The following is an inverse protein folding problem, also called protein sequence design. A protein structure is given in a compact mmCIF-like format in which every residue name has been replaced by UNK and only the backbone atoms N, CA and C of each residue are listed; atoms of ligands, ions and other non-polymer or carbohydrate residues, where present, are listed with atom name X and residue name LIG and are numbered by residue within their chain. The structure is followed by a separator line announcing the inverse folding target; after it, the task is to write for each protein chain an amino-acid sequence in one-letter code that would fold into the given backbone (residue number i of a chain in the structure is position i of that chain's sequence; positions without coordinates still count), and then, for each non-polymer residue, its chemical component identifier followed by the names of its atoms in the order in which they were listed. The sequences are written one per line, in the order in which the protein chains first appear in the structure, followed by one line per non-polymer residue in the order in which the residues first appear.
data_IF_778547570791
#
_entry.id   IF_778547570791
#
_cell.length_a   1.000
_cell.length_b   1.000
_cell.length_c   1.000
_cell.angle_alpha   90.00
_cell.angle_beta   90.00
_cell.angle_gamma   90.00
#
_symmetry.space_group_name_H-M   'P 1'
#
loop_
_entity.id
_entity.type
_entity.pdbx_description
1 polymer ?
#
# COMPACT_ATOMS: atom_id res chain seq x y z
N UNK A 1 75.87 0.89 17.57
CA UNK A 1 75.63 1.75 18.36
C UNK A 1 74.31 2.33 17.35
N UNK A 2 73.08 1.99 17.52
CA UNK A 2 72.10 2.34 16.67
C UNK A 2 71.63 3.44 16.80
N UNK A 3 71.63 4.98 15.71
CA UNK A 3 70.77 5.83 15.50
C UNK A 3 69.35 5.73 15.39
N UNK A 4 68.37 6.41 16.73
CA UNK A 4 67.06 6.08 16.55
C UNK A 4 66.63 7.03 15.91
N UNK A 5 66.00 7.50 14.66
CA UNK A 5 65.30 7.87 14.16
C UNK A 5 63.58 8.37 14.82
N UNK A 6 63.50 9.80 15.06
CA UNK A 6 61.59 9.95 15.64
C UNK A 6 60.94 10.00 14.66
N UNK A 7 59.90 9.15 14.28
CA UNK A 7 58.58 9.06 12.86
C UNK A 7 57.71 10.07 14.25
N UNK A 8 57.59 11.82 13.82
CA UNK A 8 56.26 11.94 13.92
C UNK A 8 54.98 11.84 13.67
N UNK A 9 53.79 10.65 14.47
CA UNK A 9 52.67 10.28 13.32
C UNK A 9 52.18 11.42 13.75
N UNK A 10 51.26 12.27 12.84
CA UNK A 10 50.29 12.92 12.93
C UNK A 10 48.77 12.30 13.49
N UNK A 11 48.43 13.11 14.19
CA UNK A 11 47.54 12.40 14.51
C UNK A 11 46.41 13.14 13.49
N UNK A 12 45.51 12.24 12.56
CA UNK A 12 44.35 12.79 11.85
C UNK A 12 43.27 12.02 12.22
N UNK A 13 42.80 13.32 13.46
CA UNK A 13 41.41 13.19 13.77
C UNK A 13 40.45 12.71 12.72
N UNK A 14 39.60 11.95 12.84
CA UNK A 14 38.53 11.71 12.01
C UNK A 14 37.47 13.05 11.67
N UNK A 15 37.16 13.60 10.66
CA UNK A 15 36.45 14.38 10.15
C UNK A 15 34.61 13.80 10.36
N UNK A 16 34.45 13.46 11.77
CA UNK A 16 33.03 13.31 11.54
C UNK A 16 31.99 14.36 10.81
N UNK A 17 32.18 13.52 9.52
CA UNK A 17 31.38 14.15 8.32
C UNK A 17 29.76 14.82 8.97
N UNK A 18 29.74 16.33 8.81
CA UNK A 18 29.08 17.06 9.22
C UNK A 18 27.51 16.27 8.78
N UNK A 19 26.95 16.38 9.84
CA UNK A 19 25.12 15.67 10.08
C UNK A 19 24.51 16.21 8.55
N UNK A 20 23.92 15.46 7.85
CA UNK A 20 22.75 15.90 7.09
C UNK A 20 21.95 16.65 8.41
N UNK A 21 21.70 18.25 7.43
CA UNK A 21 20.82 18.65 8.33
C UNK A 21 19.25 18.36 8.52
N UNK A 22 18.54 18.33 9.25
CA UNK A 22 17.53 17.87 9.46
C UNK A 22 16.42 18.34 8.76
N UNK A 23 16.33 17.31 8.09
CA UNK A 23 14.77 17.57 6.99
C UNK A 23 13.93 18.21 7.48
N UNK A 24 13.49 19.18 7.61
CA UNK A 24 12.24 19.76 8.12
C UNK A 24 11.58 18.77 8.12
N UNK A 25 10.79 18.57 9.10
CA UNK A 25 9.48 17.52 8.71
C UNK A 25 8.73 18.80 8.36
N UNK A 26 8.07 18.39 6.84
CA UNK A 26 7.02 19.39 6.63
C UNK A 26 5.99 19.57 7.40
N UNK A 27 5.31 19.78 8.28
CA UNK A 27 4.17 19.69 9.37
C UNK A 27 3.35 19.93 8.09
N UNK A 28 2.82 18.15 7.68
CA UNK A 28 1.65 18.11 6.79
C UNK A 28 0.16 19.35 6.95
N UNK A 29 -0.33 20.40 6.46
CA UNK A 29 -1.33 21.39 7.12
C UNK A 29 -2.09 20.42 7.03
N UNK A 30 -3.56 20.72 8.17
CA UNK A 30 -4.51 20.07 7.94
C UNK A 30 -5.13 20.68 6.76
N UNK A 31 -6.03 19.64 6.04
CA UNK A 31 -6.97 20.08 5.16
C UNK A 31 -8.12 20.38 5.54
N UNK A 32 -8.76 21.52 4.19
CA UNK A 32 -9.95 22.70 4.61
C UNK A 32 -10.72 22.09 5.32
N UNK A 33 -11.88 22.23 6.27
CA UNK A 33 -12.53 21.64 6.95
C UNK A 33 -13.75 21.33 5.35
N UNK A 34 -13.81 22.04 4.50
CA UNK A 34 -14.80 21.58 3.62
C UNK A 34 -14.20 20.27 2.94
N UNK A 35 -13.32 20.40 2.27
CA UNK A 35 -12.29 19.19 1.88
C UNK A 35 -12.30 18.09 2.56
N UNK A 36 -12.21 18.36 3.79
CA UNK A 36 -11.94 17.07 5.14
C UNK A 36 -13.51 16.39 4.85
N UNK A 37 -14.59 17.68 5.20
CA UNK A 37 -16.29 17.04 4.98
C UNK A 37 -16.68 16.22 3.70
N UNK A 38 -15.94 16.60 2.67
CA UNK A 38 -16.13 16.34 1.47
C UNK A 38 -16.31 14.52 1.38
N UNK A 39 -14.47 14.36 1.73
CA UNK A 39 -13.92 13.00 1.92
C UNK A 39 -14.73 12.22 2.75
N UNK A 40 -15.08 12.81 4.29
CA UNK A 40 -16.04 11.92 5.27
C UNK A 40 -17.29 11.59 4.70
N UNK A 41 -17.57 12.52 3.56
CA UNK A 41 -19.48 12.22 3.36
C UNK A 41 -18.86 10.92 2.30
N UNK A 42 -17.98 10.72 1.55
CA UNK A 42 -17.93 9.87 0.80
C UNK A 42 -18.64 8.19 1.65
N UNK A 43 -19.99 7.79 0.85
CA UNK A 43 -20.69 6.67 1.02
C UNK A 43 -19.73 5.31 0.87
N UNK A 44 -19.51 4.71 1.96
CA UNK A 44 -19.81 3.17 1.56
C UNK A 44 -20.43 2.19 1.00
N UNK A 45 -19.69 1.53 0.44
CA UNK A 45 -21.05 0.63 -0.64
C UNK A 45 -21.17 -0.85 0.72
N UNK A 46 -22.31 -1.37 -0.10
CA UNK A 46 -22.79 -2.31 0.47
C UNK A 46 -22.01 -3.60 0.76
N UNK A 47 -21.89 -4.57 1.66
CA UNK A 47 -21.16 -5.40 2.74
C UNK A 47 -21.48 -6.26 1.04
N UNK A 48 -20.47 -7.07 0.74
CA UNK A 48 -20.65 -8.25 -0.16
C UNK A 48 -21.62 -9.39 0.35
N UNK A 49 -22.07 -10.28 -0.23
CA UNK A 49 -22.71 -11.39 0.15
C UNK A 49 -21.73 -12.55 0.37
N UNK A 50 -20.33 -12.67 0.09
CA UNK A 50 -19.35 -13.43 0.85
C UNK A 50 -18.09 -12.73 0.34
N UNK A 51 -17.37 -13.25 1.22
CA UNK A 51 -15.98 -13.05 0.98
C UNK A 51 -15.30 -13.86 -0.25
N UNK A 52 -14.25 -13.31 -0.98
CA UNK A 52 -13.32 -14.65 -1.53
C UNK A 52 -12.58 -15.34 -0.76
N UNK A 53 -12.97 -16.78 -0.87
CA UNK A 53 -12.21 -17.92 0.05
C UNK A 53 -12.77 -17.85 1.53
N UNK A 54 -13.66 -17.12 1.74
CA UNK A 54 -14.62 -16.82 2.82
C UNK A 54 -13.80 -16.37 3.83
N UNK A 55 -12.41 -15.38 3.52
CA UNK A 55 -11.08 -15.61 4.32
C UNK A 55 -11.73 -13.81 4.51
N UNK A 56 -10.49 -13.28 5.46
CA UNK A 56 -10.20 -12.29 5.81
C UNK A 56 -8.69 -11.96 5.50
N UNK A 57 -8.45 -10.83 4.48
CA UNK A 57 -7.36 -11.11 4.60
C UNK A 57 -6.22 -9.65 5.22
N UNK A 58 -6.07 -10.19 6.44
CA UNK A 58 -5.55 -9.14 7.57
C UNK A 58 -4.48 -8.43 7.64
N UNK A 59 -3.25 -9.19 6.69
CA UNK A 59 -2.21 -8.74 6.35
C UNK A 59 -1.77 -9.44 5.00
N UNK A 60 -0.49 -8.77 4.60
CA UNK A 60 -0.54 -9.04 3.04
C UNK A 60 0.95 -9.81 3.11
N UNK A 61 0.18 -10.80 2.18
CA UNK A 61 1.46 -12.30 2.23
C UNK A 61 2.32 -11.93 0.76
N UNK A 62 2.07 -10.52 0.29
CA UNK A 62 3.03 -10.23 -0.81
C UNK A 62 4.83 -10.04 0.12
N UNK A 63 5.72 -10.23 -0.65
CA UNK A 63 6.73 -10.08 0.21
C UNK A 63 7.78 -9.18 -0.25
N UNK A 64 7.72 -8.48 -1.45
CA UNK A 64 8.45 -7.75 -2.46
C UNK A 64 8.08 -6.19 -2.74
N UNK A 65 7.15 -6.10 -2.20
CA UNK A 65 6.48 -4.42 -2.16
C UNK A 65 7.81 -3.41 -2.43
N UNK A 66 9.03 -3.78 -1.46
CA UNK A 66 10.56 -2.65 -2.01
C UNK A 66 10.54 -2.78 -3.64
N UNK A 67 9.98 -3.65 -4.59
CA UNK A 67 10.82 -3.89 -5.70
C UNK A 67 9.75 -2.46 -6.47
N UNK A 68 8.95 -1.85 -5.86
CA UNK A 68 8.16 -0.85 -6.75
C UNK A 68 8.61 0.50 -6.30
N UNK A 69 9.69 0.77 -4.85
CA UNK A 69 10.16 1.80 -4.40
C UNK A 69 10.13 2.53 -5.09
N UNK A 70 11.50 2.77 -5.96
CA UNK A 70 11.76 3.83 -7.34
C UNK A 70 11.34 4.35 -7.72
N UNK A 71 10.13 3.28 -8.29
CA UNK A 71 9.10 3.53 -8.97
C UNK A 71 8.20 4.65 -9.26
N UNK A 72 7.79 4.77 -7.48
CA UNK A 72 6.82 5.18 -6.78
C UNK A 72 6.91 6.31 -6.67
N UNK A 73 8.57 6.70 -6.34
CA UNK A 73 8.89 7.81 -5.42
C UNK A 73 8.80 9.42 -5.77
N UNK A 74 8.25 9.96 -4.71
CA UNK A 74 7.47 11.22 -4.41
C UNK A 74 6.80 11.77 -5.81
N UNK A 75 6.11 10.51 -5.85
CA UNK A 75 4.63 11.32 -7.26
C UNK A 75 3.71 12.26 -6.33
N UNK A 76 3.58 12.35 -5.22
CA UNK A 76 2.76 12.80 -4.72
C UNK A 76 0.73 12.44 -4.70
N UNK A 77 0.33 13.51 -4.67
CA UNK A 77 -1.33 13.71 -4.50
C UNK A 77 -2.07 12.33 -4.04
N UNK A 78 -3.27 12.13 -4.34
CA UNK A 78 -3.66 11.37 -3.85
C UNK A 78 -3.57 9.99 -3.99
N UNK A 79 -3.59 8.79 -2.78
CA UNK A 79 -3.46 7.86 -2.69
C UNK A 79 -4.43 7.20 -2.58
N UNK A 80 -4.76 5.96 -3.15
CA UNK A 80 -5.73 4.54 -2.97
C UNK A 80 -5.35 3.43 -3.29
N UNK A 81 -5.36 2.73 -1.90
CA UNK A 81 -5.04 1.09 -1.22
C UNK A 81 -6.02 0.38 -1.06
N UNK A 82 -6.13 -0.68 -1.55
CA UNK A 82 -6.61 -2.32 -1.11
C UNK A 82 -5.61 -2.97 0.06
N UNK A 83 -6.84 -3.17 1.19
CA UNK A 83 -5.95 -4.46 1.59
C UNK A 83 -5.39 -3.77 2.91
N UNK A 84 -4.33 -3.63 3.70
CA UNK A 84 -3.77 -4.09 5.18
C UNK A 84 -2.75 -3.25 5.05
N UNK A 85 -1.70 -3.88 5.39
CA UNK A 85 -0.40 -2.92 6.12
C UNK A 85 0.53 -2.60 5.00
N UNK A 86 0.56 -3.13 3.89
CA UNK A 86 1.15 -2.72 2.52
C UNK A 86 0.87 -1.30 2.13
N UNK A 87 -0.59 -0.79 2.43
CA UNK A 87 -0.27 0.96 2.06
C UNK A 87 0.80 1.56 2.81
N UNK A 88 1.09 1.43 3.90
CA UNK A 88 1.62 1.85 4.84
C UNK A 88 3.29 2.24 4.51
N UNK A 89 3.72 1.06 3.33
CA UNK A 89 4.62 1.57 2.62
C UNK A 89 5.15 2.30 1.65
N UNK A 90 3.90 1.93 1.17
CA UNK A 90 3.13 2.76 -0.14
C UNK A 90 3.29 3.83 -0.22
N UNK A 91 2.55 4.73 0.81
CA UNK A 91 2.26 6.34 1.15
C UNK A 91 3.31 7.17 1.47
N UNK A 92 4.30 6.49 2.05
CA UNK A 92 5.59 7.35 2.58
C UNK A 92 6.34 7.30 1.41
N UNK A 93 6.88 6.21 0.44
CA UNK A 93 7.06 6.35 -0.56
C UNK A 93 6.86 7.00 -1.87
N UNK A 94 5.74 7.17 -2.32
CA UNK A 94 5.02 8.01 -2.96
C UNK A 94 4.48 9.37 -2.86
N UNK A 95 4.94 10.12 -0.96
CA UNK A 95 4.68 11.18 -0.83
C UNK A 95 3.43 11.28 -0.63
N UNK A 96 2.33 10.98 -0.90
CA UNK A 96 0.68 11.43 -0.76
C UNK A 96 -0.01 11.75 0.27
N UNK A 97 -0.43 12.89 -0.17
CA UNK A 97 -0.75 13.76 0.71
C UNK A 97 -2.04 13.85 1.31
N UNK A 98 -3.03 13.06 0.76
CA UNK A 98 -4.39 12.38 0.88
C UNK A 98 -4.49 11.09 0.58
N UNK A 99 -4.66 10.02 1.56
CA UNK A 99 -4.90 8.83 1.34
C UNK A 99 -6.58 8.33 1.99
N UNK A 100 -6.44 7.34 0.66
CA UNK A 100 -8.03 6.30 1.05
C UNK A 100 -8.33 4.84 1.09
N UNK A 101 -7.96 4.36 2.29
CA UNK A 101 -7.76 3.23 2.87
C UNK A 101 -9.06 2.33 2.39
N UNK A 102 -9.44 1.70 1.42
CA UNK A 102 -10.18 1.35 1.07
C UNK A 102 -9.85 -0.23 0.79
N UNK A 103 -11.71 -0.99 1.37
CA UNK A 103 -11.39 -2.52 1.24
C UNK A 103 -13.11 -2.59 1.37
N UNK A 104 -13.32 -3.75 0.28
CA UNK A 104 -14.74 -4.16 0.55
C UNK A 104 -15.21 -5.28 1.64
N UNK A 105 -14.18 -5.74 2.55
CA UNK A 105 -14.34 -6.13 3.83
C UNK A 105 -14.33 -5.37 5.07
N UNK A 106 -15.62 -5.14 5.64
CA UNK A 106 -15.15 -4.55 6.50
C UNK A 106 -14.30 -4.29 7.58
N UNK A 107 -14.11 -5.86 7.57
CA UNK A 107 -12.87 -6.08 9.15
C UNK A 107 -11.65 -5.26 8.98
N UNK A 108 -11.24 -5.32 7.50
CA UNK A 108 -10.33 -4.76 7.38
C UNK A 108 -10.76 -2.98 7.35
N UNK A 109 -11.37 -2.44 6.77
CA UNK A 109 -11.50 -1.21 7.45
C UNK A 109 -11.54 -0.99 8.73
N UNK A 110 -12.15 -1.75 9.58
CA UNK A 110 -12.48 -1.53 11.00
C UNK A 110 -10.94 -1.70 11.75
N UNK A 111 -9.90 -2.53 11.21
CA UNK A 111 -8.72 -2.58 11.23
C UNK A 111 -7.92 -1.43 11.33
N UNK A 112 -8.21 -0.42 10.27
CA UNK A 112 -7.26 0.88 10.00
C UNK A 112 -7.35 1.52 11.15
N UNK A 113 -8.60 1.58 11.75
CA UNK A 113 -8.82 2.26 12.69
C UNK A 113 -7.78 1.81 13.76
N UNK A 114 -7.59 0.67 14.27
CA UNK A 114 -6.37 0.11 14.84
C UNK A 114 -5.04 0.39 14.43
N UNK A 115 -4.94 0.48 12.97
CA UNK A 115 -3.47 0.85 12.85
C UNK A 115 -3.51 2.51 13.29
N UNK A 116 -4.25 3.20 12.61
CA UNK A 116 -4.42 4.70 13.38
C UNK A 116 -3.61 4.73 14.95
N UNK A 117 -4.72 4.04 15.78
CA UNK A 117 -4.10 4.01 16.98
C UNK A 117 -2.99 3.34 17.41
N UNK A 118 -2.27 2.92 16.59
CA UNK A 118 -0.70 2.28 17.01
C UNK A 118 0.18 2.93 16.18
N UNK A 119 -0.44 4.12 14.62
CA UNK A 119 0.43 5.27 14.70
C UNK A 119 0.42 6.16 15.65
N UNK A 120 -0.75 7.02 16.34
CA UNK A 120 -0.75 7.51 17.43
C UNK A 120 -0.13 7.68 18.40
N UNK A 121 -0.39 6.29 19.17
CA UNK A 121 0.33 5.98 20.29
C UNK A 121 1.71 4.90 20.65
N UNK A 122 2.49 5.34 19.27
CA UNK A 122 3.67 4.94 19.46
C UNK A 122 4.57 5.75 19.10
N UNK A 123 5.45 5.87 19.95
CA UNK A 123 6.46 7.55 19.91
C UNK A 123 7.76 6.51 18.26
N UNK A 124 7.67 5.69 18.09
CA UNK A 124 8.71 5.39 16.83
C UNK A 124 8.67 4.08 16.48
N UNK A 125 9.07 3.62 15.13
CA UNK A 125 8.73 2.28 14.60
C UNK A 125 9.00 1.42 15.35
N UNK A 126 9.93 1.26 16.17
CA UNK A 126 10.23 0.07 17.02
C UNK A 126 8.50 -0.22 18.38
N UNK A 127 8.46 0.67 18.81
CA UNK A 127 7.35 0.59 19.40
C UNK A 127 6.28 0.96 18.98
N UNK A 128 5.58 0.98 17.75
CA UNK A 128 4.80 0.84 16.90
C UNK A 128 4.71 -0.96 16.38
N UNK A 129 5.59 -1.85 16.64
CA UNK A 129 5.72 -3.36 16.35
C UNK A 129 5.36 -3.40 17.62
N UNK A 130 5.69 -3.38 18.60
CA UNK A 130 5.42 -3.51 19.90
C UNK A 130 4.15 -3.54 20.48
N UNK A 131 3.43 -2.25 20.05
CA UNK A 131 1.75 -2.35 20.00
C UNK A 131 1.31 -3.88 19.77
N UNK A 132 1.38 -4.61 18.66
CA UNK A 132 0.90 -5.79 18.38
C UNK A 132 1.16 -6.60 19.25
N UNK A 133 1.74 -7.13 20.47
CA UNK A 133 2.94 -7.66 20.97
C UNK A 133 1.56 -8.19 22.21
N UNK A 134 1.76 -9.38 22.51
CA UNK A 134 0.83 -9.98 23.44
C UNK A 134 1.10 -9.07 24.56
N UNK A 135 1.87 -8.82 24.86
CA UNK A 135 2.00 -7.94 26.49
C UNK A 135 1.36 -6.52 26.79
N UNK A 136 0.97 -6.04 25.20
CA UNK A 136 0.05 -4.26 25.32
C UNK A 136 -0.77 -4.98 24.73
N UNK A 137 -1.40 -5.95 24.89
CA UNK A 137 -3.10 -6.33 24.68
C UNK A 137 -4.35 -5.41 25.40
N UNK A 138 -3.77 -5.30 27.03
CA UNK A 138 -4.75 -4.79 27.85
C UNK A 138 -4.89 -3.43 27.45
N UNK A 139 -3.37 -2.56 27.23
CA UNK A 139 -3.57 -1.35 26.71
C UNK A 139 -3.65 -0.78 25.73
N UNK A 140 -3.26 -1.58 24.53
CA UNK A 140 -4.34 -1.29 23.21
C UNK A 140 -6.02 -1.32 23.21
N UNK A 141 -6.52 -2.38 23.88
CA UNK A 141 -7.98 -2.65 24.24
C UNK A 141 -8.44 -1.34 25.30
N UNK A 142 -7.97 -0.80 26.32
CA UNK A 142 -7.55 0.40 26.87
C UNK A 142 -7.75 1.73 25.98
N UNK A 143 -7.12 1.56 24.68
CA UNK A 143 -7.12 2.86 23.99
C UNK A 143 -7.86 2.89 23.11
N UNK A 144 -8.39 1.37 22.50
CA UNK A 144 -9.82 1.17 21.47
C UNK A 144 -11.18 1.82 22.41
N UNK A 145 -11.07 1.45 23.82
CA UNK A 145 -12.24 1.80 24.52
C UNK A 145 -12.08 3.16 24.30
N UNK A 146 -11.27 3.82 25.00
CA UNK A 146 -10.91 5.28 25.25
C UNK A 146 -11.25 6.13 24.03
N UNK A 147 -10.59 5.81 23.08
CA UNK A 147 -10.33 6.75 21.76
C UNK A 147 -11.57 6.34 20.52
N UNK A 148 -12.35 5.23 20.61
CA UNK A 148 -13.60 4.96 19.72
C UNK A 148 -14.92 4.93 20.55
N UNK A 149 -15.53 6.59 20.33
CA UNK A 149 -17.03 6.32 21.14
C UNK A 149 -18.16 5.89 20.75
N UNK A 150 -17.94 5.61 19.29
CA UNK A 150 -19.43 4.61 18.69
C UNK A 150 -19.22 3.18 18.92
N UNK A 151 -20.46 2.52 19.75
CA UNK A 151 -20.03 1.20 20.64
C UNK A 151 -20.21 0.64 19.30
N UNK A 152 -20.08 0.29 18.59
CA UNK A 152 -20.70 -0.59 17.80
C UNK A 152 -19.02 -0.71 16.85
N UNK A 153 -18.33 0.41 16.53
CA UNK A 153 -17.66 0.31 16.30
C UNK A 153 -16.23 0.33 16.64
N UNK A 154 -16.07 0.50 17.95
CA UNK A 154 -15.62 -0.17 19.23
C UNK A 154 -15.78 -1.32 19.27
N UNK A 155 -16.62 -2.38 18.97
CA UNK A 155 -16.97 -3.56 18.93
C UNK A 155 -16.01 -4.12 17.93
N UNK A 156 -16.22 -3.57 16.72
CA UNK A 156 -15.77 -3.95 15.15
C UNK A 156 -14.44 -3.57 15.39
N UNK A 157 -13.69 -2.64 15.78
CA UNK A 157 -12.39 -2.27 16.01
C UNK A 157 -11.63 -3.62 16.88
N UNK A 158 -12.02 -3.88 18.46
CA UNK A 158 -11.43 -4.91 18.89
C UNK A 158 -11.65 -6.45 18.66
N UNK A 159 -12.99 -6.38 17.63
CA UNK A 159 -12.64 -8.12 17.01
C UNK A 159 -11.74 -7.95 15.96
N UNK A 160 -11.75 -6.66 15.13
CA UNK A 160 -10.53 -6.48 13.95
C UNK A 160 -9.37 -6.56 15.25
N UNK A 161 -8.88 -5.95 15.40
CA UNK A 161 -7.43 -6.41 16.85
C UNK A 161 -7.31 -7.72 16.96
N UNK A 162 -8.41 -8.36 17.83
CA UNK A 162 -8.01 -9.24 18.46
C UNK A 162 -7.60 -10.69 17.08
N UNK A 163 -8.35 -10.45 15.96
CA UNK A 163 -7.96 -11.55 14.80
C UNK A 163 -6.85 -11.01 14.10
N UNK A 164 -6.67 -9.81 13.76
CA UNK A 164 -5.09 -9.80 12.99
C UNK A 164 -4.08 -9.61 13.87
N UNK A 165 -4.07 -9.63 15.25
CA UNK A 165 -3.18 -9.31 16.42
C UNK A 165 -1.79 -10.04 15.91
N UNK A 166 -2.12 -11.10 16.12
CA UNK A 166 -0.78 -12.40 15.68
C UNK A 166 -0.05 -12.28 14.99
N UNK A 167 -0.43 -12.46 13.46
CA UNK A 167 -0.32 -11.82 11.94
C UNK A 167 0.60 -10.78 11.68
N UNK A 168 -0.24 -9.02 12.15
CA UNK A 168 0.38 -8.23 11.78
C UNK A 168 2.02 -8.37 12.90
N UNK A 169 1.98 -8.77 14.24
CA UNK A 169 3.38 -8.55 14.90
C UNK A 169 3.90 -9.76 13.66
N UNK A 170 3.92 -11.03 13.51
CA UNK A 170 4.29 -11.80 12.68
C UNK A 170 4.97 -11.01 11.06
N UNK A 171 4.02 -10.46 10.67
CA UNK A 171 4.36 -9.74 9.50
C UNK A 171 5.03 -8.77 9.56
N UNK A 172 5.07 -7.90 10.49
CA UNK A 172 5.91 -6.38 10.55
C UNK A 172 7.55 -6.40 10.96
N UNK A 173 7.16 -7.82 11.89
CA UNK A 173 8.78 -8.28 12.12
C UNK A 173 9.72 -8.81 10.95
N UNK A 174 9.02 -9.52 10.24
CA UNK A 174 9.23 -9.69 8.92
C UNK A 174 10.06 -8.98 8.03
N UNK A 175 8.89 -7.95 7.94
CA UNK A 175 9.58 -6.52 7.57
C UNK A 175 10.14 -5.90 7.44
N UNK A 176 10.54 -5.82 9.01
CA UNK A 176 12.22 -5.06 9.67
C UNK A 176 13.25 -5.76 8.90
N UNK A 177 13.13 -7.14 8.76
CA UNK A 177 14.06 -7.39 8.79
C UNK A 177 14.63 -7.96 7.57
N UNK A 178 13.66 -8.23 6.90
CA UNK A 178 13.67 -7.95 5.07
C UNK A 178 14.48 -6.35 4.94
N UNK A 179 13.28 -5.40 5.26
CA UNK A 179 14.31 -4.32 5.04
C UNK A 179 15.59 -3.61 5.32
N UNK A 180 15.89 -4.11 6.62
CA UNK A 180 17.29 -4.08 7.29
C UNK A 180 18.31 -4.83 6.29
N UNK A 181 18.16 -6.07 5.92
CA UNK A 181 18.86 -6.81 4.97
C UNK A 181 18.80 -6.60 3.87
N UNK A 182 17.38 -5.68 3.33
CA UNK A 182 17.88 -4.92 1.69
C UNK A 182 18.35 -3.74 1.97
N UNK A 183 18.58 -3.12 2.84
CA UNK A 183 18.69 -1.52 3.07
C UNK A 183 17.67 -0.81 2.42
N UNK A 184 16.15 -1.09 2.49
CA UNK A 184 15.26 -0.12 1.97
C UNK A 184 14.88 0.41 3.20
N UNK A 185 14.91 1.76 3.08
CA UNK A 185 13.99 2.83 3.69
C UNK A 185 12.21 2.92 3.57
N UNK A 186 12.03 2.13 5.18
CA UNK A 186 10.18 2.36 5.53
C UNK A 186 9.89 2.81 6.37
N UNK A 187 8.66 3.20 6.22
CA UNK A 187 8.08 3.36 8.03
C UNK A 187 8.45 2.26 9.28
N UNK A 188 9.03 1.44 8.80
CA UNK A 188 9.43 0.58 9.63
C UNK A 188 10.96 0.47 10.36
N UNK A 189 11.86 1.48 8.98
CA UNK A 189 13.51 1.32 9.61
C UNK A 189 13.79 3.01 9.50
N UNK A 190 12.99 4.02 9.13
CA UNK A 190 13.29 5.30 9.45
C UNK A 190 11.73 5.87 10.40
N UNK A 191 12.74 6.80 11.11
CA UNK A 191 11.54 7.86 11.84
C UNK A 191 10.67 8.74 11.14
N UNK A 192 11.19 9.41 9.56
CA UNK A 192 11.11 10.53 8.90
C UNK A 192 9.60 9.92 8.15
N UNK A 193 10.01 8.88 7.64
CA UNK A 193 8.59 8.29 6.90
C UNK A 193 7.67 7.43 8.13
N UNK A 194 7.93 7.07 9.20
CA UNK A 194 7.12 6.79 10.30
C UNK A 194 6.36 8.28 10.95
N UNK A 195 7.12 9.41 11.02
CA UNK A 195 6.36 10.38 11.35
C UNK A 195 5.64 11.32 10.06
N UNK A 196 6.16 10.80 9.16
CA UNK A 196 5.47 11.44 7.71
C UNK A 196 3.26 10.61 7.79
N UNK A 197 3.53 9.45 7.93
CA UNK A 197 2.28 8.69 8.22
C UNK A 197 1.57 9.02 9.88
N UNK A 198 1.78 9.45 10.71
CA UNK A 198 1.52 10.15 11.99
C UNK A 198 1.43 11.48 11.56
N UNK A 199 1.74 12.22 10.87
CA UNK A 199 1.61 13.62 10.43
C UNK A 199 0.03 13.29 10.08
N UNK A 200 -0.02 12.28 8.65
CA UNK A 200 -0.99 12.06 8.04
C UNK A 200 -2.43 11.97 8.91
N UNK A 201 -2.39 10.84 9.51
CA UNK A 201 -3.71 10.63 10.63
C UNK A 201 -3.87 12.13 11.49
N UNK A 202 -2.61 12.60 11.89
CA UNK A 202 -3.14 14.06 12.78
C UNK A 202 -3.79 14.99 11.94
N UNK A 203 -3.50 15.08 10.79
CA UNK A 203 -3.69 16.37 9.76
C UNK A 203 -4.96 16.03 9.36
N UNK A 204 -5.78 14.83 9.57
CA UNK A 204 -7.10 14.57 9.01
C UNK A 204 -7.38 13.80 7.89
N UNK A 205 -5.95 13.36 7.05
CA UNK A 205 -5.75 13.18 5.66
C UNK A 205 -5.91 11.86 5.26
N UNK A 206 -6.13 11.09 6.43
CA UNK A 206 -6.08 9.31 5.63
C UNK A 206 -7.79 9.07 5.94
N UNK A 207 -8.70 8.49 5.08
CA UNK A 207 -10.20 7.80 4.98
C UNK A 207 -9.68 6.66 5.10
N UNK A 208 -10.84 6.24 5.62
CA UNK A 208 -10.79 4.36 5.96
C UNK A 208 -12.10 4.00 5.00
N UNK A 209 -12.61 3.79 4.00
CA UNK A 209 -13.48 3.52 3.57
C UNK A 209 -14.01 2.11 2.90
N UNK A 210 -15.28 1.38 2.69
CA UNK A 210 -15.55 0.69 2.76
C UNK A 210 -16.01 0.37 1.25
N UNK A 211 -15.18 0.11 0.07
CA UNK A 211 -15.57 0.57 -1.31
C UNK A 211 -15.13 -0.47 -1.99
N UNK A 212 -15.49 -1.57 -3.17
CA UNK A 212 -15.76 -2.08 -3.99
C UNK A 212 -15.52 -1.65 -5.36
N UNK A 213 -14.19 -2.10 -5.91
CA UNK A 213 -13.30 -1.60 -7.05
C UNK A 213 -14.67 -1.38 -8.28
N UNK A 214 -15.85 -2.31 -8.56
CA UNK A 214 -16.41 -2.65 -9.04
C UNK A 214 -17.92 -2.12 -8.89
N UNK A 215 -17.87 -1.68 -7.74
CA UNK A 215 -18.99 -1.04 -7.08
C UNK A 215 -19.65 0.57 -7.69
N UNK A 216 -20.31 1.36 -7.54
CA UNK A 216 -20.63 2.04 -8.31
C UNK A 216 -20.95 3.61 -6.91
N UNK A 217 -20.85 3.78 -6.22
CA UNK A 217 -20.70 4.64 -5.35
C UNK A 217 -19.41 5.38 -4.71
N UNK A 218 -18.52 4.49 -4.34
CA UNK A 218 -17.47 5.12 -3.40
C UNK A 218 -16.45 5.48 -4.41
N UNK A 219 -15.88 4.42 -5.57
CA UNK A 219 -15.07 5.06 -6.13
C UNK A 219 -15.09 6.52 -6.94
N UNK A 220 -16.53 6.42 -7.46
CA UNK A 220 -17.26 7.52 -7.92
C UNK A 220 -16.93 9.17 -6.90
N UNK A 221 -17.68 8.66 -6.28
CA UNK A 221 -17.50 9.71 -5.03
C UNK A 221 -16.23 10.59 -4.31
N UNK A 222 -15.07 9.13 -4.43
CA UNK A 222 -13.83 9.79 -4.15
C UNK A 222 -13.44 10.94 -5.56
N UNK A 223 -13.34 10.10 -6.60
CA UNK A 223 -13.02 10.53 -7.93
C UNK A 223 -13.92 12.50 -8.00
N UNK A 224 -15.07 12.59 -7.76
CA UNK A 224 -15.60 13.51 -7.77
C UNK A 224 -15.20 15.10 -6.74
N UNK A 225 -15.23 14.23 -5.21
CA UNK A 225 -14.29 14.76 -4.26
C UNK A 225 -12.92 15.38 -4.66
N UNK A 226 -12.04 14.97 -5.24
CA UNK A 226 -10.76 14.84 -5.87
C UNK A 226 -10.89 15.84 -6.60
N UNK A 227 -11.70 16.36 -7.66
CA UNK A 227 -12.17 16.84 -8.76
C UNK A 227 -12.32 17.91 -8.21
N UNK A 228 -13.34 18.28 -6.92
CA UNK A 228 -13.73 19.39 -6.50
C UNK A 228 -12.79 20.33 -5.81
N UNK A 229 -11.59 19.80 -5.39
CA UNK A 229 -10.00 20.22 -4.30
C UNK A 229 -8.99 20.31 -5.06
N UNK A 230 -9.40 20.31 -6.81
CA UNK A 230 -8.41 20.28 -7.49
C UNK A 230 -7.01 19.26 -7.35
N UNK A 231 -7.57 17.68 -6.89
CA UNK A 231 -6.65 17.43 -6.42
C UNK A 231 -6.45 16.15 -7.97
N UNK A 232 -5.29 15.32 -7.91
CA UNK A 232 -5.32 13.95 -9.01
C UNK A 232 -4.89 13.04 -7.97
N UNK A 233 -5.02 11.81 -8.34
CA UNK A 233 -4.59 10.60 -8.02
C UNK A 233 -3.36 10.89 -8.34
N UNK A 234 -2.62 10.22 -7.06
CA UNK A 234 -0.91 9.76 -7.60
C UNK A 234 -1.02 8.50 -8.09
N UNK A 235 -1.25 7.41 -7.06
CA UNK A 235 -1.30 6.16 -7.14
C UNK A 235 -2.15 5.79 -6.50
N UNK A 236 -2.87 4.54 -7.18
CA UNK A 236 -3.67 3.74 -6.76
C UNK A 236 -3.22 1.92 -7.09
N UNK A 237 -2.90 1.48 -5.75
CA UNK A 237 -2.65 -0.23 -5.41
C UNK A 237 -3.97 -0.78 -5.22
N UNK A 238 -3.80 -1.96 -6.04
CA UNK A 238 -5.13 -2.60 -6.52
C UNK A 238 -4.96 -4.07 -5.97
N UNK A 239 -3.91 -4.80 -5.30
CA UNK A 239 -3.22 -6.32 -4.93
C UNK A 239 -3.32 -6.91 -6.46
N UNK A 240 -3.70 -7.65 -6.12
CA UNK A 240 -3.95 -9.18 -7.10
C UNK A 240 -5.65 -9.01 -7.62
N UNK A 241 -6.40 -8.07 -6.99
CA UNK A 241 -8.03 -8.44 -7.09
C UNK A 241 -8.29 -8.00 -8.07
N UNK A 242 -8.06 -7.47 -9.11
CA UNK A 242 -8.13 -7.56 -10.78
C UNK A 242 -8.20 -9.46 -11.35
N UNK A 243 -7.42 -10.24 -10.38
CA UNK A 243 -7.18 -11.28 -10.93
C UNK A 243 -8.93 -12.41 -10.61
N UNK A 244 -9.42 -11.63 -10.25
CA UNK A 244 -10.97 -12.19 -9.62
C UNK A 244 -12.03 -11.80 -10.75
N UNK A 245 -11.64 -10.74 -11.77
CA UNK A 245 -12.31 -10.84 -12.81
C UNK A 245 -12.38 -11.96 -13.87
N UNK A 246 -13.85 -12.32 -13.96
CA UNK A 246 -14.16 -13.07 -15.07
C UNK A 246 -14.08 -12.29 -16.58
N UNK A 247 -14.25 -11.14 -16.53
CA UNK A 247 -14.43 -10.47 -17.84
C UNK A 247 -14.34 -8.87 -17.13
N UNK A 248 -13.45 -8.14 -18.01
CA UNK A 248 -13.35 -6.48 -17.25
C UNK A 248 -14.47 -6.31 -17.45
N UNK A 249 -15.00 -5.67 -15.55
CA UNK A 249 -16.11 -5.08 -15.28
C UNK A 249 -16.15 -3.33 -15.98
N UNK A 250 -17.62 -3.45 -16.26
CA UNK A 250 -18.15 -2.19 -17.07
C UNK A 250 -17.70 -0.67 -16.06
N UNK A 251 -18.10 -1.03 -15.14
CA UNK A 251 -18.15 -0.09 -13.72
C UNK A 251 -16.83 -0.19 -13.03
N UNK A 252 -15.89 -1.15 -13.32
CA UNK A 252 -14.33 -1.22 -12.62
C UNK A 252 -13.74 -0.27 -13.83
N UNK A 253 -14.11 -0.64 -15.43
CA UNK A 253 -13.60 0.51 -16.00
C UNK A 253 -13.94 2.19 -16.31
N UNK A 254 -14.87 2.47 -15.69
CA UNK A 254 -15.95 3.65 -15.66
C UNK A 254 -15.20 4.12 -13.77
N UNK A 255 -15.17 3.45 -13.01
CA UNK A 255 -14.57 3.73 -11.62
C UNK A 255 -13.16 4.36 -11.83
N UNK A 256 -12.05 3.34 -12.53
CA UNK A 256 -11.06 3.82 -13.27
C UNK A 256 -11.08 4.88 -13.70
N UNK A 257 -11.11 5.50 -14.69
CA UNK A 257 -11.36 6.09 -15.76
C UNK A 257 -11.69 7.70 -15.71
N UNK A 258 -12.95 7.92 -15.09
CA UNK A 258 -13.30 8.95 -14.14
C UNK A 258 -12.20 9.66 -13.15
N UNK A 259 -11.45 9.39 -12.96
CA UNK A 259 -10.55 10.16 -11.44
C UNK A 259 -9.53 11.07 -12.77
N UNK A 260 -9.41 12.21 -11.90
CA UNK A 260 -7.94 13.03 -12.56
C UNK A 260 -6.87 12.52 -11.86
N UNK A 261 -5.90 12.37 -12.88
CA UNK A 261 -4.65 12.05 -13.03
C UNK A 261 -3.83 12.91 -13.56
N UNK A 262 -2.25 12.79 -12.91
CA UNK A 262 -1.41 13.42 -13.49
C UNK A 262 -0.73 12.51 -14.53
N UNK A 263 0.08 13.44 -15.35
CA UNK A 263 1.39 12.37 -16.17
C UNK A 263 2.14 11.15 -15.70
N UNK A 264 2.55 11.46 -14.06
CA UNK A 264 2.92 10.66 -13.24
C UNK A 264 2.03 9.68 -12.57
N UNK A 265 1.02 9.43 -12.71
CA UNK A 265 0.19 8.76 -11.95
C UNK A 265 0.12 7.51 -12.59
N UNK A 266 0.33 6.51 -10.93
CA UNK A 266 0.53 5.39 -11.22
C UNK A 266 -0.56 4.19 -10.72
N UNK A 267 -0.78 3.16 -11.67
CA UNK A 267 -1.57 1.89 -10.85
C UNK A 267 -0.74 1.00 -10.66
N UNK A 268 -0.62 0.30 -9.50
CA UNK A 268 0.16 -0.55 -8.95
C UNK A 268 -0.94 -2.17 -8.70
N UNK A 269 0.03 -3.10 -8.88
CA UNK A 269 -0.76 -4.48 -9.10
C UNK A 269 0.00 -5.60 -8.74
N UNK A 270 -0.46 -6.55 -8.72
CA UNK A 270 0.60 -7.99 -8.47
C UNK A 270 0.01 -8.79 -9.02
N UNK A 271 0.74 -10.19 -9.09
CA UNK A 271 0.20 -11.10 -9.88
C UNK A 271 0.43 -12.14 -9.26
N UNK A 272 -0.25 -13.11 -8.82
CA UNK A 272 0.52 -14.51 -8.15
C UNK A 272 0.10 -15.53 -9.15
N UNK A 273 1.62 -16.57 -8.60
CA UNK A 273 1.72 -17.78 -9.26
C UNK A 273 2.61 -18.62 -8.62
N UNK A 274 2.31 -20.16 -8.72
CA UNK A 274 2.82 -21.06 -7.67
C UNK A 274 4.24 -21.81 -8.73
N UNK A 275 5.04 -22.08 -7.61
CA UNK A 275 6.49 -22.42 -8.19
C UNK A 275 6.28 -24.10 -9.06
N UNK A 276 4.94 -24.63 -9.17
CA UNK A 276 5.06 -26.26 -9.23
C UNK A 276 3.81 -26.43 -10.55
N UNK A 277 4.75 -25.94 -11.79
CA UNK A 277 4.41 -26.94 -13.05
C UNK A 277 5.14 -26.39 -14.25
N UNK A 278 6.61 -26.82 -14.21
CA UNK A 278 7.32 -26.42 -15.73
C UNK A 278 7.93 -25.38 -15.73
N UNK A 279 9.37 -25.26 -16.36
CA UNK A 279 10.67 -24.35 -16.51
C UNK A 279 10.26 -23.20 -17.05
N UNK A 280 9.61 -22.70 -17.77
CA UNK A 280 8.89 -21.83 -18.94
C UNK A 280 8.61 -20.51 -18.37
N UNK A 281 9.05 -19.53 -17.24
CA UNK A 281 8.31 -18.39 -16.02
C UNK A 281 8.32 -17.59 -17.45
N UNK A 282 8.59 -17.44 -17.86
CA UNK A 282 8.68 -16.38 -19.48
C UNK A 282 7.17 -16.05 -19.91
N UNK A 283 6.15 -17.11 -19.63
CA UNK A 283 4.98 -16.48 -19.98
C UNK A 283 3.50 -16.71 -19.45
N UNK A 284 3.75 -14.54 -19.08
CA UNK A 284 2.76 -14.04 -18.37
C UNK A 284 1.37 -14.10 -18.84
N UNK A 285 0.99 -15.00 -19.91
CA UNK A 285 -0.52 -15.16 -20.34
C UNK A 285 -1.48 -15.83 -20.20
N UNK A 286 -0.60 -17.17 -19.54
CA UNK A 286 -1.55 -18.64 -19.20
C UNK A 286 -1.66 -17.97 -17.94
N UNK A 287 -2.92 -18.03 -17.24
CA UNK A 287 -3.26 -18.10 -15.33
C UNK A 287 -3.20 -19.29 -15.41
N UNK A 288 -2.18 -20.33 -14.25
CA UNK A 288 -2.30 -21.93 -13.83
C UNK A 288 -3.10 -20.73 -12.47
N UNK A 289 -4.23 -20.89 -12.58
CA UNK A 289 -5.01 -20.61 -11.06
C UNK A 289 -5.08 -22.08 -10.46
N UNK A 290 -4.66 -22.07 -10.02
CA UNK A 290 -4.76 -23.25 -8.72
C UNK A 290 -6.01 -22.77 -7.43
N UNK A 291 -7.17 -23.09 -8.49
CA UNK A 291 -8.49 -23.15 -7.71
C UNK A 291 -8.54 -24.62 -6.62
N UNK A 292 -8.49 -25.26 -6.86
CA UNK A 292 -8.25 -26.87 -6.41
C UNK A 292 -6.95 -27.61 -6.16
N UNK A 293 -5.49 -27.10 -5.94
CA UNK A 293 -4.31 -27.54 -5.37
C UNK A 293 -4.45 -27.91 -3.83
N UNK A 294 -3.84 -28.76 -3.84
CA UNK A 294 -3.53 -29.75 -2.44
C UNK A 294 -2.21 -29.31 -2.54
N UNK A 295 -1.30 -29.16 -3.25
CA UNK A 295 0.14 -29.27 -3.26
C UNK A 295 0.87 -28.06 -2.70
N UNK A 296 1.50 -28.26 -1.82
CA UNK A 296 2.52 -27.17 -1.09
C UNK A 296 3.42 -26.67 -1.87
N UNK A 297 3.02 -25.57 -3.17
CA UNK A 297 3.96 -24.71 -3.85
C UNK A 297 4.42 -23.37 -3.43
N UNK A 298 5.89 -23.27 -3.37
CA UNK A 298 5.66 -21.09 -3.22
C UNK A 298 4.74 -20.58 -3.78
N UNK A 299 4.12 -19.70 -3.16
CA UNK A 299 3.15 -18.46 -4.37
C UNK A 299 4.19 -17.44 -4.44
N UNK A 300 4.42 -17.35 -6.10
CA UNK A 300 5.42 -15.98 -6.21
C UNK A 300 4.12 -15.02 -6.65
N UNK A 301 4.42 -13.56 -6.30
CA UNK A 301 4.20 -12.33 -6.83
C UNK A 301 5.08 -11.38 -7.86
N UNK A 302 4.42 -11.13 -9.30
CA UNK A 302 4.72 -9.95 -9.99
C UNK A 302 4.31 -8.75 -9.51
N UNK A 303 5.17 -8.09 -9.58
CA UNK A 303 5.23 -6.85 -8.69
C UNK A 303 5.16 -5.53 -10.15
N UNK A 304 3.80 -4.79 -10.63
CA UNK A 304 3.62 -4.22 -11.66
C UNK A 304 3.27 -3.02 -11.30
N UNK A 305 3.93 -1.90 -11.62
CA UNK A 305 3.57 -0.57 -12.27
C UNK A 305 3.04 -0.64 -13.52
N UNK A 306 1.66 0.63 -13.48
CA UNK A 306 1.63 1.43 -15.28
C UNK A 306 1.27 2.20 -15.66
N UNK A 307 1.82 3.23 -16.21
CA UNK A 307 1.22 4.26 -16.20
C UNK A 307 -0.44 4.43 -16.24
N UNK A 308 -1.10 5.58 -15.33
CA UNK A 308 -2.39 5.68 -15.81
C UNK A 308 -3.27 5.99 -17.22
N UNK A 309 -1.94 7.12 -17.79
CA UNK A 309 -2.29 7.02 -19.22
C UNK A 309 -1.78 6.18 -19.99
N UNK A 310 -1.49 5.30 -19.97
CA UNK A 310 -1.34 4.03 -20.47
C UNK A 310 -2.49 3.11 -19.93
N UNK A 311 -2.82 2.79 -18.84
CA UNK A 311 -4.13 2.13 -18.90
C UNK A 311 -5.41 3.15 -19.30
N UNK A 312 -5.11 3.67 -19.38
CA UNK A 312 -6.45 4.50 -20.15
C UNK A 312 -6.91 4.00 -21.30
N UNK A 313 -6.08 4.00 -22.56
CA UNK A 313 -5.58 3.39 -23.56
C UNK A 313 -6.57 2.17 -23.28
N UNK A 314 -6.15 1.19 -22.92
CA UNK A 314 -6.72 -0.54 -22.54
C UNK A 314 -7.78 -0.39 -22.09
N UNK A 315 -8.55 0.79 -21.19
CA UNK A 315 -10.02 0.91 -20.60
C UNK A 315 -10.80 1.53 -21.41
N UNK A 316 -10.41 2.23 -22.67
CA UNK A 316 -10.88 2.37 -23.43
C UNK A 316 -11.59 1.31 -24.49
N UNK A 317 -10.20 0.89 -25.02
CA UNK A 317 -10.32 -0.27 -26.03
C UNK A 317 -11.73 -0.94 -25.89
N UNK A 318 -11.95 -1.17 -26.75
CA UNK A 318 -13.63 -2.34 -27.02
C UNK A 318 -13.02 -3.79 -26.91
N UNK A 319 -11.43 -4.07 -27.24
CA UNK A 319 -11.53 -4.86 -27.81
C UNK A 319 -10.45 -5.81 -26.28
N UNK A 320 -10.39 -5.03 -25.43
CA UNK A 320 -9.70 -5.42 -24.26
C UNK A 320 -11.04 -6.35 -23.21
N UNK A 321 -11.06 -7.21 -23.23
CA UNK A 321 -11.82 -8.17 -22.79
C UNK A 321 -11.29 -8.36 -21.08
N UNK A 322 -10.02 -8.90 -20.58
CA UNK A 322 -9.38 -9.22 -19.81
C UNK A 322 -8.10 -8.49 -19.06
N UNK A 323 -8.17 -8.15 -18.00
CA UNK A 323 -7.06 -7.62 -17.40
C UNK A 323 -5.17 -8.40 -18.12
N UNK A 324 -5.82 -9.82 -18.20
CA UNK A 324 -4.78 -10.35 -18.76
C UNK A 324 -3.91 -10.16 -20.14
N UNK A 325 -4.82 -9.38 -21.08
CA UNK A 325 -4.61 -8.33 -22.15
C UNK A 325 -3.37 -7.49 -21.71
N UNK A 326 -3.51 -6.69 -20.69
CA UNK A 326 -3.12 -5.64 -20.50
C UNK A 326 -1.60 -5.78 -19.55
N UNK A 327 -1.35 -6.96 -19.23
CA UNK A 327 -0.01 -7.73 -18.28
C UNK A 327 0.23 -8.82 -18.63
N UNK A 328 0.54 -8.97 -20.00
CA UNK A 328 1.20 -10.29 -20.77
C UNK A 328 2.58 -10.03 -21.25
N UNK A 329 3.19 -10.55 -21.81
CA UNK A 329 4.34 -10.65 -22.07
C UNK A 329 4.85 -9.56 -22.68
N UNK A 330 4.85 -8.71 -23.00
CA UNK A 330 5.51 -7.30 -23.39
C UNK A 330 5.51 -6.30 -22.06
N UNK A 331 5.91 -6.27 -20.72
CA UNK A 331 5.98 -6.15 -19.61
C UNK A 331 7.74 -5.75 -19.55
N UNK A 332 7.93 -4.71 -19.62
CA UNK A 332 9.44 -4.44 -19.32
C UNK A 332 10.02 -4.89 -17.67
N UNK A 333 10.58 -6.07 -18.18
CA UNK A 333 11.40 -6.19 -16.57
C UNK A 333 12.14 -5.25 -15.68
N UNK A 334 12.44 -4.46 -14.94
CA UNK A 334 12.79 -4.04 -14.25
C UNK A 334 14.28 -4.72 -13.34
N UNK A 335 13.23 -5.41 -12.26
CA UNK A 335 14.57 -5.90 -11.30
C UNK A 335 13.62 -6.97 -10.59
N UNK A 336 14.37 -8.28 -10.87
CA UNK A 336 13.77 -9.49 -9.92
C UNK A 336 12.24 -9.92 -10.06
N UNK A 337 11.39 -9.73 -9.67
CA UNK A 337 10.06 -10.13 -10.30
C UNK A 337 8.87 -8.51 -10.31
N UNK A 338 9.45 -7.64 -10.41
CA UNK A 338 9.36 -6.32 -10.90
C UNK A 338 9.46 -6.20 -12.47
N UNK A 339 7.81 -5.28 -12.73
CA UNK A 339 7.47 -5.06 -14.38
C UNK A 339 6.64 -3.45 -14.41
N UNK A 340 7.40 -3.00 -15.39
CA UNK A 340 6.50 -1.76 -16.48
C UNK A 340 5.73 -2.56 -17.15
N UNK A 341 4.38 -2.00 -16.98
CA UNK A 341 3.48 -2.11 -17.92
C UNK A 341 3.79 -1.11 -19.13
N UNK A 342 4.45 -0.98 -20.08
CA UNK A 342 4.56 0.22 -21.14
C UNK A 342 3.48 -0.03 -22.60
N UNK A 343 3.73 -1.10 -22.52
CA UNK A 343 2.87 -1.42 -23.35
C UNK A 343 1.37 -1.08 -23.80
N UNK A 344 0.60 -0.65 -25.45
CA UNK A 344 -0.46 -0.20 -25.42
C UNK A 344 -1.31 -1.37 -26.27
N UNK A 345 -2.61 -1.21 -26.37
CA UNK A 345 -3.24 -2.78 -26.69
C UNK A 345 -2.66 -2.42 -28.40
N UNK A 346 -2.65 -4.02 -29.19
CA UNK A 346 -2.50 -3.91 -30.32
C UNK A 346 -3.72 -3.15 -31.10
N UNK A 347 -3.04 -2.10 -31.74
CA UNK A 347 -4.19 -1.28 -32.61
C UNK A 347 -5.24 -0.69 -32.61
N UNK A 348 -5.27 0.34 -32.28
CA UNK A 348 -6.26 1.06 -33.08
C UNK A 348 -4.60 1.51 -34.51
#
# INVERSE_FOLDING_TARGET
MVCALWVTYGFISPSFAQGTEPVELTTLTALSEDERAAYNAVEHDPRPKSLTRNSHYVVSDEKDHYLLKESIKGIGGAYIGVGTNQNYEFIPWSQSDVVFLLDFDQLIVDLHSVYQLAFEHSADPAAFVKFWSRGHVKTVESLISKHISIKQKRQAALAAYKMARVATLGKLKRLVRLHQRKRVTSYLTSLDQYRYIVGLFKAGRVFMVRGDLTAQKTMRQISEALKRFNRYLGVIYVSNCEQYFHKLPKTYRANMLRFPVSERSLVLRTRPWLESIEKDDSDLSKPKTCANCKTRGTLHYAYMYQDFKNLRAWLTDSNTTSLWQMVSKRSTRIKHRAYHQTHLPKNN
#
